data_IF_801824998662
#
_entry.id   IF_801824998662
#
_cell.length_a   1.000
_cell.length_b   1.000
_cell.length_c   1.000
_cell.angle_alpha   90.00
_cell.angle_beta   90.00
_cell.angle_gamma   90.00
#
_symmetry.space_group_name_H-M   'P 1'
#
loop_
_entity.id
_entity.type
_entity.pdbx_description
1 polymer ?
#
# COMPACT_ATOMS: atom_id res chain seq x y z
N UNK A 1 12.66 -6.70 12.80
CA UNK A 1 11.18 -6.29 13.76
C UNK A 1 11.97 -6.89 15.00
N UNK A 2 12.11 -5.64 16.20
CA UNK A 2 12.13 -6.59 17.52
C UNK A 2 11.32 -7.92 17.71
N UNK A 3 12.04 -8.55 18.76
CA UNK A 3 11.43 -10.14 18.26
C UNK A 3 10.30 -10.41 19.54
N UNK A 4 9.56 -9.61 19.90
CA UNK A 4 8.36 -9.54 20.83
C UNK A 4 6.76 -9.59 20.69
N UNK A 5 6.44 -11.08 20.27
CA UNK A 5 5.00 -11.00 20.04
C UNK A 5 3.96 -10.64 20.76
N UNK A 6 3.06 -9.67 20.62
CA UNK A 6 1.56 -10.36 21.27
C UNK A 6 0.73 -11.34 21.37
N UNK A 7 1.05 -12.03 21.87
CA UNK A 7 0.23 -13.50 21.68
C UNK A 7 -1.44 -13.38 22.67
N UNK A 8 -2.24 -14.08 21.86
CA UNK A 8 -3.50 -14.05 22.56
C UNK A 8 -3.58 -15.91 23.07
N UNK A 9 -3.14 -16.86 23.82
CA UNK A 9 -3.46 -18.05 23.60
C UNK A 9 -4.72 -18.70 23.40
N UNK A 10 -5.80 -17.96 24.27
CA UNK A 10 -7.15 -18.54 24.10
C UNK A 10 -7.40 -18.52 22.68
N UNK A 11 -6.77 -17.83 21.59
CA UNK A 11 -7.82 -17.15 20.50
C UNK A 11 -6.82 -17.77 19.14
N UNK A 12 -5.52 -18.15 19.76
CA UNK A 12 -4.29 -18.69 18.97
C UNK A 12 -3.94 -17.55 18.10
N UNK A 13 -4.14 -16.17 18.72
CA UNK A 13 -3.48 -14.97 17.83
C UNK A 13 -2.27 -14.67 17.91
N UNK A 14 -1.53 -14.55 17.09
CA UNK A 14 0.00 -13.62 17.46
C UNK A 14 0.25 -12.32 16.33
N UNK A 15 0.40 -11.41 16.96
CA UNK A 15 0.70 -9.81 16.08
C UNK A 15 2.30 -9.47 16.50
N UNK A 16 3.51 -9.06 15.89
CA UNK A 16 4.65 -8.11 15.98
C UNK A 16 3.91 -6.58 16.88
N UNK A 17 4.84 -6.63 17.50
CA UNK A 17 4.84 -5.36 18.34
C UNK A 17 4.41 -4.05 16.98
N UNK A 18 5.47 -4.31 16.35
CA UNK A 18 5.58 -3.28 15.00
C UNK A 18 4.58 -3.13 14.54
N UNK A 19 3.41 -4.53 14.25
CA UNK A 19 2.89 -4.57 12.94
C UNK A 19 1.23 -4.80 13.56
N UNK A 20 1.39 -4.04 14.83
CA UNK A 20 0.06 -3.99 15.84
C UNK A 20 -0.60 -2.47 15.28
N UNK A 21 0.21 -1.48 15.20
CA UNK A 21 0.13 -0.01 14.78
C UNK A 21 -0.17 -0.03 13.23
N UNK A 22 0.24 -1.32 12.53
CA UNK A 22 -0.23 -0.91 11.07
C UNK A 22 -1.27 -0.72 10.38
N UNK A 23 -1.75 0.22 9.50
CA UNK A 23 -3.38 0.40 9.09
C UNK A 23 -3.75 -0.35 8.27
N UNK A 24 -5.00 -0.89 8.41
CA UNK A 24 -5.88 -2.29 8.07
C UNK A 24 -6.28 -1.88 6.48
N UNK A 25 -6.21 -0.67 6.30
CA UNK A 25 -6.94 -0.36 4.43
C UNK A 25 -6.47 0.81 4.61
N UNK A 26 -5.17 0.97 3.16
CA UNK A 26 -5.05 2.64 3.01
C UNK A 26 -5.06 2.34 1.55
N UNK A 27 -4.47 3.91 1.20
CA UNK A 27 -4.86 4.20 -0.41
C UNK A 27 -3.07 4.43 -0.55
N UNK A 28 -2.47 4.25 -1.99
CA UNK A 28 -0.72 4.04 -1.97
C UNK A 28 -0.79 4.89 -3.82
N UNK A 29 0.67 5.63 -3.85
CA UNK A 29 0.16 6.50 -4.88
C UNK A 29 1.03 5.15 -5.66
N UNK A 30 0.93 4.34 -5.93
CA UNK A 30 1.55 2.58 -6.75
C UNK A 30 0.14 2.08 -7.31
N UNK A 31 -0.75 2.36 -6.43
CA UNK A 31 -2.00 1.92 -6.92
C UNK A 31 -3.49 2.58 -7.00
N UNK A 32 -4.49 2.34 -7.79
CA UNK A 32 -5.68 3.00 -8.15
C UNK A 32 -6.53 2.80 -6.67
N UNK A 33 -6.69 1.64 -6.28
CA UNK A 33 -7.64 0.49 -5.41
C UNK A 33 -6.86 0.87 -4.47
N UNK A 34 -7.51 0.87 -3.28
CA UNK A 34 -7.49 0.45 -1.47
C UNK A 34 -6.47 -0.63 -1.47
N UNK A 35 -5.78 -0.95 -0.36
CA UNK A 35 -5.28 -2.48 -0.03
C UNK A 35 -5.70 -2.31 0.92
N UNK A 36 -5.52 -3.92 1.52
CA UNK A 36 -6.26 -4.02 3.14
C UNK A 36 -4.72 -5.13 2.93
N UNK A 37 -4.22 -4.85 4.49
CA UNK A 37 -3.62 -5.59 5.39
C UNK A 37 -3.96 -6.77 5.70
N UNK A 38 -2.67 -7.96 5.09
CA UNK A 38 -3.36 -8.88 4.93
C UNK A 38 -1.84 -10.04 5.64
N UNK A 39 -1.81 -10.23 7.05
CA UNK A 39 -1.40 -11.72 7.47
C UNK A 39 -1.39 -12.65 7.24
N UNK A 40 -0.33 -13.44 6.01
CA UNK A 40 0.00 -14.28 5.29
C UNK A 40 -0.33 -15.39 6.11
N UNK A 41 -1.54 -16.25 5.64
CA UNK A 41 -1.73 -18.02 5.66
C UNK A 41 -1.00 -18.70 4.50
N UNK A 42 -0.48 -18.48 3.59
CA UNK A 42 -0.45 -19.22 2.60
C UNK A 42 0.91 -18.48 1.75
N UNK A 43 2.28 -19.63 1.80
CA UNK A 43 3.00 -19.50 1.37
C UNK A 43 2.64 -19.05 -0.53
N UNK A 44 3.57 -18.10 -1.22
CA UNK A 44 3.03 -18.23 -2.13
C UNK A 44 4.25 -17.02 -2.85
N UNK A 45 4.78 -17.27 -4.50
CA UNK A 45 5.72 -16.37 -5.20
C UNK A 45 4.82 -14.90 -5.20
N UNK A 46 4.83 -14.41 -4.24
CA UNK A 46 4.22 -12.51 -4.69
C UNK A 46 5.33 -12.08 -4.45
N UNK A 47 5.46 -10.87 -5.59
CA UNK A 47 6.85 -9.91 -5.75
C UNK A 47 5.94 -9.10 -5.44
N UNK A 48 6.88 -7.87 -4.29
CA UNK A 48 6.31 -6.41 -3.88
C UNK A 48 6.41 -5.80 -5.03
N UNK A 49 5.32 -4.70 -5.84
CA UNK A 49 5.03 -3.80 -6.82
C UNK A 49 6.08 -2.88 -6.38
N UNK A 50 6.22 -2.19 -5.11
CA UNK A 50 7.22 -1.20 -4.87
C UNK A 50 8.89 -1.37 -4.99
N UNK A 51 8.81 -2.26 -4.37
CA UNK A 51 10.58 -2.89 -3.89
C UNK A 51 10.98 -3.55 -4.70
N UNK A 52 10.30 -4.39 -5.87
CA UNK A 52 10.28 -5.41 -6.49
C UNK A 52 11.27 -6.76 -6.19
N UNK A 53 10.83 -7.12 -4.95
CA UNK A 53 11.41 -8.12 -3.99
C UNK A 53 10.64 -9.08 -3.41
N UNK A 54 10.87 -10.34 -3.28
CA UNK A 54 9.85 -11.34 -2.72
C UNK A 54 9.52 -11.09 -1.49
N UNK A 55 7.93 -11.30 -1.25
CA UNK A 55 7.23 -11.10 -0.25
C UNK A 55 7.31 -12.49 0.71
N UNK A 56 8.11 -12.38 1.47
CA UNK A 56 8.21 -12.83 2.82
C UNK A 56 6.97 -12.78 3.71
N UNK A 57 6.56 -14.32 4.19
CA UNK A 57 5.37 -14.11 4.80
C UNK A 57 5.45 -13.54 6.10
N UNK A 58 6.86 -13.26 6.22
CA UNK A 58 7.13 -12.70 8.02
C UNK A 58 7.25 -11.90 8.69
N UNK A 59 6.35 -10.63 7.57
CA UNK A 59 5.94 -9.48 8.23
C UNK A 59 4.75 -8.27 7.38
N UNK A 60 4.24 -9.75 6.88
CA UNK A 60 2.79 -9.25 6.18
C UNK A 60 2.67 -8.54 5.23
N UNK A 61 1.62 -8.33 4.10
CA UNK A 61 1.65 -7.71 3.35
C UNK A 61 0.22 -7.01 3.06
N UNK A 62 0.02 -5.66 2.08
CA UNK A 62 -1.31 -5.45 1.81
C UNK A 62 -1.28 -5.82 0.27
N UNK A 63 -2.61 -6.16 0.16
CA UNK A 63 -3.09 -6.84 -1.53
C UNK A 63 -4.65 -6.23 -2.51
N UNK A 64 -4.78 -5.62 -2.78
CA UNK A 64 -5.95 -5.43 -3.24
C UNK A 64 -7.02 -6.99 -3.64
N UNK A 65 -7.82 -5.57 -3.22
CA UNK A 65 -9.28 -6.91 -3.50
C UNK A 65 -10.18 -7.08 -5.01
N UNK A 66 -9.64 -6.01 -5.86
CA UNK A 66 -9.86 -5.93 -6.79
C UNK A 66 -8.52 -6.19 -7.94
N UNK A 67 -7.74 -6.60 -7.34
CA UNK A 67 -6.41 -6.66 -8.38
C UNK A 67 -5.52 -7.68 -7.41
N UNK A 68 -6.13 -8.90 -7.88
CA UNK A 68 -5.26 -10.17 -7.17
C UNK A 68 -3.85 -10.33 -6.92
N UNK A 69 -3.33 -10.07 -8.66
CA UNK A 69 -1.86 -10.22 -8.33
C UNK A 69 -0.98 -8.61 -8.20
N UNK A 70 -1.60 -7.94 -7.30
CA UNK A 70 -1.02 -6.66 -6.42
C UNK A 70 -0.77 -6.90 -5.31
N UNK A 71 0.32 -7.04 -4.75
CA UNK A 71 1.10 -7.23 -3.65
C UNK A 71 2.29 -6.08 -3.25
N UNK A 72 2.24 -5.72 -2.50
CA UNK A 72 3.50 -4.98 -1.03
C UNK A 72 3.78 -5.44 -0.25
N UNK A 73 4.73 -5.38 0.34
CA UNK A 73 5.22 -5.63 1.90
C UNK A 73 4.60 -4.58 2.52
N UNK A 74 4.27 -4.72 3.99
CA UNK A 74 4.00 -4.01 4.68
C UNK A 74 4.66 -2.77 4.57
N UNK A 75 5.98 -2.93 5.11
CA UNK A 75 6.89 -1.45 5.01
C UNK A 75 6.99 -0.53 3.96
N UNK A 76 6.62 -1.44 2.58
CA UNK A 76 6.98 -0.91 1.69
C UNK A 76 5.66 0.33 1.12
N UNK A 77 4.22 -0.58 1.74
CA UNK A 77 2.84 0.36 1.95
C UNK A 77 3.00 1.45 2.90
N UNK A 78 3.62 1.06 4.25
CA UNK A 78 3.71 2.35 4.56
C UNK A 78 4.70 3.30 4.77
N UNK A 79 5.51 3.10 3.73
CA UNK A 79 6.60 4.10 3.38
C UNK A 79 6.40 5.81 3.40
N UNK A 80 6.82 6.68 4.05
CA UNK A 80 6.25 8.26 4.31
C UNK A 80 6.23 8.80 3.05
N UNK A 81 6.57 7.92 1.74
CA UNK A 81 6.42 8.67 0.53
C UNK A 81 5.76 7.79 -0.77
N UNK A 82 4.80 6.69 0.18
CA UNK A 82 4.25 6.02 -0.97
C UNK A 82 2.74 5.85 0.11
N UNK A 83 2.40 6.14 1.23
CA UNK A 83 0.88 6.50 1.85
C UNK A 83 0.38 7.56 2.21
N UNK A 84 -0.51 8.53 2.32
CA UNK A 84 -0.69 9.74 2.67
C UNK A 84 -1.17 9.47 4.63
N UNK A 85 -0.65 9.07 5.14
CA UNK A 85 -0.83 8.60 7.08
C UNK A 85 -2.23 7.75 6.98
N UNK A 86 -3.27 8.07 6.32
CA UNK A 86 -4.66 7.82 6.41
C UNK A 86 -5.22 5.96 6.46
N UNK A 87 -5.80 6.02 7.69
CA UNK A 87 -6.71 5.28 7.65
C UNK A 87 -8.02 4.97 7.19
N UNK A 88 -8.05 4.06 6.42
CA UNK A 88 -9.63 3.88 5.41
C UNK A 88 -10.51 2.78 5.76
N UNK A 89 -10.13 2.10 6.83
CA UNK A 89 -10.79 1.42 7.65
C UNK A 89 -12.73 1.51 7.93
N UNK A 90 -13.40 0.98 7.56
CA UNK A 90 -14.73 1.36 7.79
C UNK A 90 -15.15 2.55 7.25
N UNK A 91 -14.47 3.36 6.12
CA UNK A 91 -14.76 4.10 5.34
C UNK A 91 -15.38 3.78 4.12
N UNK A 92 -16.24 4.08 3.66
CA UNK A 92 -16.43 3.84 2.46
C UNK A 92 -16.63 4.04 1.40
N UNK A 93 -16.35 3.51 0.31
CA UNK A 93 -15.22 3.56 -1.02
C UNK A 93 -16.77 4.38 -1.43
N UNK A 94 -16.71 5.74 -2.13
CA UNK A 94 -17.75 6.40 -2.70
C UNK A 94 -16.87 6.15 -4.21
N UNK A 95 -17.79 5.60 -4.65
CA UNK A 95 -16.97 5.40 -6.25
C UNK A 95 -17.08 6.40 -7.21
N UNK A 96 -16.55 7.46 -6.63
CA UNK A 96 -15.87 8.89 -7.71
C UNK A 96 -14.62 8.24 -7.85
N UNK A 97 -14.69 8.57 -9.39
CA UNK A 97 -13.38 8.01 -10.12
C UNK A 97 -12.06 8.88 -9.70
N UNK A 98 -11.41 8.71 -8.19
CA UNK A 98 -10.28 9.10 -7.81
C UNK A 98 -8.95 8.56 -8.26
N UNK A 99 -8.83 8.95 -9.73
CA UNK A 99 -7.61 9.05 -10.09
C UNK A 99 -6.50 9.58 -9.11
N UNK A 100 -5.68 9.05 -8.80
CA UNK A 100 -4.95 9.74 -7.56
C UNK A 100 -4.03 11.31 -7.67
N UNK A 101 -4.56 11.87 -9.11
CA UNK A 101 -3.80 12.36 -9.61
C UNK A 101 -5.31 13.09 -10.50
N UNK A 102 -5.13 14.91 -10.52
CA UNK A 102 -6.02 15.63 -11.51
C UNK A 102 -5.34 15.87 -12.27
N UNK A 103 -5.36 15.53 -13.61
CA UNK A 103 -5.13 16.04 -15.15
C UNK A 103 -5.51 17.85 -15.34
N UNK A 104 -4.19 18.14 -15.22
CA UNK A 104 -4.70 20.00 -14.99
C UNK A 104 -4.51 20.33 -16.54
N UNK A 105 -3.70 19.76 -17.27
CA UNK A 105 -3.67 20.28 -18.94
C UNK A 105 -2.78 19.09 -19.32
N UNK A 106 -2.75 18.76 -20.47
CA UNK A 106 -2.34 17.93 -21.42
C UNK A 106 -0.56 17.37 -20.87
N UNK A 107 -0.27 16.39 -20.58
CA UNK A 107 0.89 15.91 -19.95
C UNK A 107 1.33 16.64 -18.58
N UNK A 108 0.55 17.50 -17.76
CA UNK A 108 0.82 17.77 -16.22
C UNK A 108 -0.26 17.53 -15.34
N UNK A 109 -0.26 16.41 -14.55
CA UNK A 109 -1.29 16.28 -13.25
C UNK A 109 -0.72 17.10 -11.92
N UNK A 110 -1.71 17.20 -11.03
CA UNK A 110 -1.47 17.14 -9.69
C UNK A 110 -1.61 16.38 -8.95
N UNK A 111 -0.65 15.56 -8.04
CA UNK A 111 -0.73 14.17 -7.69
C UNK A 111 -1.22 14.22 -6.32
N UNK A 112 -2.32 13.33 -4.96
CA UNK A 112 -2.93 13.98 -3.97
C UNK A 112 -1.28 14.14 -3.70
N UNK A 113 -0.12 12.91 -3.62
CA UNK A 113 0.87 12.60 -2.64
C UNK A 113 1.67 13.91 -3.06
N UNK A 114 1.59 14.92 -3.90
CA UNK A 114 2.76 15.56 -4.30
C UNK A 114 1.54 17.04 -4.52
N UNK A 115 0.40 17.53 -3.80
CA UNK A 115 -0.66 19.04 -3.65
C UNK A 115 0.30 19.90 -4.18
N UNK A 116 1.57 20.33 -3.28
CA UNK A 116 2.36 21.38 -3.64
C UNK A 116 3.15 21.86 -4.99
N UNK A 117 2.99 20.85 -5.93
CA UNK A 117 3.84 20.74 -7.03
C UNK A 117 2.92 19.75 -8.42
N UNK A 118 3.70 20.26 -9.75
CA UNK A 118 2.83 20.00 -10.36
C UNK A 118 3.63 19.04 -11.75
N UNK A 119 3.56 17.61 -11.44
CA UNK A 119 3.99 16.63 -12.11
C UNK A 119 4.28 16.91 -13.56
N UNK A 120 5.45 16.80 -14.57
CA UNK A 120 5.06 16.64 -15.78
C UNK A 120 5.33 15.87 -16.45
N UNK A 121 4.72 14.83 -17.43
CA UNK A 121 4.87 13.88 -18.26
C UNK A 121 6.25 14.03 -19.33
N UNK A 122 7.43 13.69 -18.38
CA UNK A 122 8.14 13.85 -19.42
C UNK A 122 8.48 12.54 -20.68
N UNK A 123 8.10 13.37 -22.16
CA UNK A 123 8.79 12.15 -23.24
C UNK A 123 9.71 11.92 -22.82
N UNK A 124 10.31 10.50 -22.83
CA UNK A 124 11.34 9.68 -22.18
C UNK A 124 12.12 9.35 -23.88
N UNK A 125 13.09 10.90 -23.78
CA UNK A 125 14.21 10.66 -24.82
C UNK A 125 14.96 9.63 -24.79
N UNK A 126 14.63 9.14 -26.06
CA UNK A 126 15.53 8.20 -26.90
C UNK A 126 17.10 9.13 -26.61
N UNK A 127 17.52 8.24 -25.85
CA UNK A 127 19.70 8.18 -26.32
C UNK A 127 19.60 6.86 -26.14
#
# INVERSE_FOLDING_TARGET
GERNPYVCLPCSLMFHYDCIDLPHVISINRHDHRISHRYPLTPGDRVCEVCRQDITWRYGAYSCNKCPDFSVHSLCATRNDVWDGIELEGVHEEDVDTTPFKEIEEGVINHIFHEEHNLLLSDGGEV
#
